data_IF_277058204431
#
_entry.id   IF_277058204431
#
_cell.length_a   1.000
_cell.length_b   1.000
_cell.length_c   1.000
_cell.angle_alpha   90.00
_cell.angle_beta   90.00
_cell.angle_gamma   90.00
#
_symmetry.space_group_name_H-M   'P 1'
#
loop_
_entity.id
_entity.type
_entity.pdbx_description
1 polymer ?
#
# COMPACT_ATOMS: atom_id res chain seq x y z
N UNK A 1 -21.59 19.68 15.15
CA UNK A 1 -21.07 20.01 13.81
C UNK A 1 -19.93 18.09 14.17
N UNK A 2 -20.65 17.17 13.37
CA UNK A 2 -19.55 16.08 13.26
C UNK A 2 -18.36 16.69 12.54
N UNK A 3 -17.26 16.31 12.99
CA UNK A 3 -16.01 16.72 12.30
C UNK A 3 -15.60 15.50 11.08
N UNK A 4 -15.75 16.08 10.08
CA UNK A 4 -15.36 14.81 8.80
C UNK A 4 -14.00 14.67 9.69
N UNK A 5 -14.07 12.53 9.69
CA UNK A 5 -12.62 12.31 9.46
C UNK A 5 -12.20 11.74 8.26
N UNK A 6 -10.77 11.60 8.50
CA UNK A 6 -9.71 10.82 7.32
C UNK A 6 -10.29 9.62 6.86
N UNK A 7 -10.69 9.38 5.92
CA UNK A 7 -10.92 7.79 5.40
C UNK A 7 -9.66 6.50 5.36
N UNK A 8 -8.54 7.23 5.26
CA UNK A 8 -7.47 6.14 5.58
C UNK A 8 -7.33 6.04 7.09
N UNK A 9 -6.69 7.17 7.69
CA UNK A 9 -5.87 6.96 9.24
C UNK A 9 -7.36 7.64 10.20
N UNK A 10 -8.21 8.13 9.34
CA UNK A 10 -9.59 8.33 10.89
C UNK A 10 -9.44 9.78 11.88
N UNK A 11 -8.18 9.83 11.19
CA UNK A 11 -8.07 11.28 11.67
C UNK A 11 -8.53 12.86 11.36
N UNK A 12 -8.71 13.28 12.27
CA UNK A 12 -9.84 14.80 12.09
C UNK A 12 -8.97 15.66 10.79
N UNK A 13 -10.31 15.59 9.34
CA UNK A 13 -9.53 16.28 8.46
C UNK A 13 -9.72 18.42 8.57
N UNK A 14 -8.50 18.91 8.51
CA UNK A 14 -8.28 20.39 8.80
C UNK A 14 -8.20 20.59 7.39
N UNK A 15 -8.24 22.00 6.83
CA UNK A 15 -8.45 22.55 5.73
C UNK A 15 -7.32 22.81 5.28
N UNK A 16 -6.85 22.65 3.81
CA UNK A 16 -5.62 22.46 3.45
C UNK A 16 -5.80 22.96 1.90
N UNK A 17 -4.74 23.87 1.41
CA UNK A 17 -4.83 24.95 -0.03
C UNK A 17 -3.69 24.39 -0.76
N UNK A 18 -3.73 24.08 -1.88
CA UNK A 18 -2.62 23.19 -3.10
C UNK A 18 -3.27 24.29 -4.18
N UNK A 19 -2.46 24.86 -4.61
CA UNK A 19 -2.47 25.40 -6.18
C UNK A 19 -4.10 26.31 -6.44
N UNK A 20 -4.02 27.04 -5.01
CA UNK A 20 -4.93 28.09 -4.92
C UNK A 20 -6.22 27.85 -4.50
N UNK A 21 -6.50 25.99 -4.28
CA UNK A 21 -8.13 25.32 -4.17
C UNK A 21 -7.53 24.98 -2.48
N UNK A 22 -8.88 25.08 -2.06
CA UNK A 22 -8.47 24.12 -0.33
C UNK A 22 -9.92 22.91 -0.38
N UNK A 23 -9.42 22.25 -0.37
CA UNK A 23 -10.10 21.08 0.44
C UNK A 23 -9.47 20.70 1.88
N UNK A 24 -10.63 19.37 2.22
CA UNK A 24 -10.25 19.02 3.39
C UNK A 24 -9.01 17.82 3.43
N UNK A 25 -8.23 17.95 4.20
CA UNK A 25 -6.82 17.47 4.11
C UNK A 25 -6.32 16.63 5.72
N UNK A 26 -5.93 15.77 5.50
CA UNK A 26 -5.35 14.70 6.82
C UNK A 26 -3.94 15.16 7.33
N UNK A 27 -3.71 15.80 8.58
CA UNK A 27 -2.51 16.26 8.95
C UNK A 27 -2.05 15.45 9.37
N UNK A 28 -2.23 14.06 9.22
CA UNK A 28 -1.83 13.13 9.61
C UNK A 28 -1.04 11.81 8.39
N UNK A 29 -1.56 11.57 7.21
CA UNK A 29 -1.33 10.92 6.58
C UNK A 29 -0.98 11.89 4.85
N UNK A 30 -1.29 13.35 5.29
CA UNK A 30 -1.37 13.78 4.28
C UNK A 30 -2.10 14.32 2.92
N UNK A 31 -3.09 13.06 3.04
CA UNK A 31 -3.52 12.88 2.24
C UNK A 31 -4.67 14.44 2.00
N UNK A 32 -5.45 14.44 0.40
CA UNK A 32 -6.51 15.39 0.26
C UNK A 32 -7.67 14.52 -0.42
N UNK A 33 -9.23 15.43 0.26
CA UNK A 33 -9.80 14.59 0.26
C UNK A 33 -11.21 15.67 -0.83
N UNK A 34 -10.48 15.92 -2.12
CA UNK A 34 -11.42 16.86 -2.57
C UNK A 34 -12.95 16.61 -3.00
N UNK A 35 -12.92 15.33 -2.96
CA UNK A 35 -14.48 14.88 -3.83
C UNK A 35 -15.25 14.35 -2.19
N UNK A 36 -16.05 15.06 -1.30
CA UNK A 36 -17.19 14.50 -0.24
C UNK A 36 -17.64 13.25 -0.76
N UNK A 37 -17.95 12.72 -2.05
CA UNK A 37 -18.65 11.64 -2.04
C UNK A 37 -17.48 10.37 -1.95
N UNK A 38 -16.39 10.53 -2.40
CA UNK A 38 -15.04 9.86 -2.51
C UNK A 38 -14.83 9.33 -0.70
N UNK A 39 -14.76 10.81 -0.08
CA UNK A 39 -14.59 10.64 1.15
C UNK A 39 -15.49 9.58 1.87
N UNK A 40 -16.90 9.36 1.68
CA UNK A 40 -17.91 8.82 2.02
C UNK A 40 -18.12 7.51 1.45
N UNK A 41 -17.65 7.29 0.55
CA UNK A 41 -17.77 5.52 0.16
C UNK A 41 -15.87 5.37 0.45
N UNK A 42 -15.20 5.63 0.88
CA UNK A 42 -14.18 4.95 1.85
C UNK A 42 -14.57 4.63 3.28
N UNK A 43 -15.24 5.55 4.01
CA UNK A 43 -15.82 5.93 5.20
C UNK A 43 -17.10 4.72 4.97
N UNK A 44 -17.80 4.21 4.21
CA UNK A 44 -18.71 3.09 4.04
C UNK A 44 -18.69 1.82 3.77
N UNK A 45 -17.16 1.73 3.11
CA UNK A 45 -16.49 -0.20 2.88
C UNK A 45 -15.43 0.00 3.44
N UNK A 46 -14.61 1.34 4.21
CA UNK A 46 -13.52 1.19 5.08
C UNK A 46 -13.58 -0.37 5.64
N UNK A 47 -12.35 -1.00 5.80
CA UNK A 47 -12.06 -2.62 6.96
C UNK A 47 -10.97 -1.62 7.86
N UNK A 48 -11.32 -2.06 8.90
CA UNK A 48 -10.04 -1.66 9.91
C UNK A 48 -9.12 -2.29 9.85
N UNK A 49 -7.68 -1.71 9.83
CA UNK A 49 -6.59 -2.61 9.72
C UNK A 49 -6.83 -3.23 10.78
N UNK A 50 -6.10 -5.00 10.57
CA UNK A 50 -5.87 -5.29 11.81
C UNK A 50 -5.11 -5.02 13.47
N UNK A 51 -5.74 -5.84 14.87
CA UNK A 51 -5.64 -4.74 15.33
C UNK A 51 -4.21 -4.86 15.69
N UNK A 52 -3.13 -4.00 16.51
CA UNK A 52 -1.97 -4.00 16.93
C UNK A 52 -0.80 -3.89 15.49
N UNK A 53 -1.56 -3.37 14.38
CA UNK A 53 -0.79 -3.68 12.88
C UNK A 53 0.60 -2.42 12.67
N UNK A 54 1.58 -2.34 11.93
CA UNK A 54 2.09 -1.63 11.66
C UNK A 54 2.34 -1.10 10.36
N UNK A 55 1.99 -3.12 9.82
CA UNK A 55 2.18 -2.57 8.41
C UNK A 55 0.94 -3.32 8.03
N UNK A 56 0.19 -2.89 7.00
CA UNK A 56 -0.81 -3.68 6.48
C UNK A 56 -1.14 -3.69 4.90
N UNK A 57 -1.41 -4.56 3.84
CA UNK A 57 -1.76 -4.05 3.05
C UNK A 57 -3.46 -4.98 2.58
N UNK A 58 -4.45 -4.28 2.16
CA UNK A 58 -5.72 -4.95 2.46
C UNK A 58 -6.64 -4.57 1.24
N UNK A 59 -7.47 -5.74 0.51
CA UNK A 59 -8.18 -4.88 -0.29
C UNK A 59 -9.80 -4.64 0.16
N UNK A 60 -9.73 -3.76 -0.19
CA UNK A 60 -11.22 -3.07 0.54
C UNK A 60 -11.98 -2.66 -1.17
N UNK A 61 -13.17 -3.18 -1.35
CA UNK A 61 -14.51 -3.32 -1.82
C UNK A 61 -14.81 -1.64 -1.35
N UNK A 62 -14.78 -0.73 -2.73
CA UNK A 62 -15.10 0.43 -2.53
C UNK A 62 -16.82 1.08 -3.71
N UNK A 63 -17.24 -0.41 -4.04
CA UNK A 63 -18.42 0.57 -4.61
C UNK A 63 -18.39 0.67 -6.08
N UNK A 64 -17.26 0.92 -6.54
CA UNK A 64 -16.12 1.16 -8.38
C UNK A 64 -16.40 -0.17 -8.37
N UNK A 65 -15.79 0.05 -9.93
CA UNK A 65 -15.51 -0.96 -10.85
C UNK A 65 -14.30 -1.38 -10.56
N UNK A 66 -13.33 -1.15 -9.91
CA UNK A 66 -11.73 -1.34 -9.29
C UNK A 66 -11.84 -0.67 -7.92
N UNK A 67 -12.03 -1.79 -6.87
CA UNK A 67 -11.82 -1.81 -5.79
C UNK A 67 -10.39 -1.49 -5.42
N UNK A 68 -10.18 -0.93 -4.23
CA UNK A 68 -9.22 -0.24 -3.39
C UNK A 68 -8.18 -1.49 -2.76
N UNK A 69 -7.23 -1.24 -3.17
CA UNK A 69 -5.80 -1.78 -1.75
C UNK A 69 -5.66 -0.49 -1.11
N UNK A 70 -5.79 -1.13 -0.02
CA UNK A 70 -4.83 0.22 0.79
C UNK A 70 -3.44 -0.50 1.31
N UNK A 71 -2.63 0.48 1.48
CA UNK A 71 -1.13 0.03 2.45
C UNK A 71 -1.33 1.03 3.55
N UNK A 72 -0.96 0.43 4.45
CA UNK A 72 -1.08 1.34 5.53
C UNK A 72 0.49 1.00 6.64
N UNK A 73 1.40 1.88 6.73
CA UNK A 73 2.85 2.03 7.48
C UNK A 73 2.97 2.60 8.41
N UNK A 74 2.44 2.54 9.98
CA UNK A 74 2.39 3.24 10.91
C UNK A 74 1.25 4.31 11.03
N UNK A 75 1.95 5.26 10.98
CA UNK A 75 0.38 6.55 10.37
C UNK A 75 0.18 6.88 9.35
N UNK A 76 1.19 6.51 8.21
CA UNK A 76 0.78 6.39 6.58
C UNK A 76 0.19 5.41 5.99
N UNK A 77 -0.71 5.59 5.30
CA UNK A 77 -1.83 5.17 4.21
C UNK A 77 -1.62 5.56 2.67
N UNK A 78 -1.56 4.50 1.94
CA UNK A 78 -1.45 4.94 0.60
C UNK A 78 -2.79 3.92 -0.20
N UNK A 79 -3.47 4.40 -0.61
CA UNK A 79 -4.57 4.06 -1.53
C UNK A 79 -4.68 3.67 -3.03
N UNK A 80 -4.47 2.18 -3.40
CA UNK A 80 -4.58 2.41 -5.24
C UNK A 80 -5.66 1.63 -5.17
N UNK A 81 -6.04 1.76 -6.70
CA UNK A 81 -6.90 0.50 -7.30
C UNK A 81 -6.18 -0.44 -7.28
N UNK A 82 -7.44 -1.45 -7.66
CA UNK A 82 -7.10 -2.91 -7.78
C UNK A 82 -6.72 -3.57 -9.28
N UNK A 83 -6.74 -2.50 -10.30
CA UNK A 83 -7.13 -2.77 -12.13
C UNK A 83 -5.93 -3.66 -11.80
N UNK A 84 -4.63 -3.48 -12.17
CA UNK A 84 -4.14 -4.30 -12.12
C UNK A 84 -3.57 -5.59 -11.75
N UNK A 85 -4.13 -5.69 -9.99
CA UNK A 85 -4.37 -6.66 -9.68
C UNK A 85 -5.74 -7.83 -10.43
N UNK A 86 -6.57 -7.64 -10.86
CA UNK A 86 -7.82 -8.35 -11.86
C UNK A 86 -6.87 -8.60 -13.19
N UNK A 87 -5.90 -7.85 -13.51
CA UNK A 87 -4.89 -7.87 -14.61
C UNK A 87 -4.18 -9.48 -14.67
N UNK A 88 -3.67 -10.00 -13.45
CA UNK A 88 -2.77 -10.70 -12.83
C UNK A 88 -2.96 -12.21 -13.31
N UNK A 89 -3.68 -12.76 -14.67
CA UNK A 89 -3.46 -13.59 -14.66
C UNK A 89 -3.30 -14.14 -16.21
N UNK A 90 -3.08 -15.03 -15.94
CA UNK A 90 -2.68 -16.03 -17.77
C UNK A 90 -3.83 -15.99 -18.38
N UNK A 91 -3.89 -15.38 -20.06
CA UNK A 91 -4.85 -14.97 -20.78
C UNK A 91 -6.21 -16.37 -20.86
N UNK A 92 -7.27 -15.91 -20.34
CA UNK A 92 -8.57 -16.71 -20.95
C UNK A 92 -9.08 -17.17 -19.22
N UNK A 93 -8.47 -16.96 -17.99
CA UNK A 93 -8.84 -16.88 -16.86
C UNK A 93 -9.75 -15.55 -16.41
N UNK A 94 -10.87 -15.89 -15.50
CA UNK A 94 -11.31 -14.75 -14.96
C UNK A 94 -10.46 -14.06 -14.10
N UNK A 95 -10.55 -12.49 -13.84
CA UNK A 95 -10.09 -11.66 -13.30
C UNK A 95 -10.30 -12.33 -11.74
N UNK A 96 -9.54 -12.19 -10.87
CA UNK A 96 -9.29 -12.57 -9.35
C UNK A 96 -8.22 -11.45 -8.17
N UNK A 97 -8.23 -10.87 -8.23
CA UNK A 97 -7.55 -9.53 -6.97
C UNK A 97 -7.07 -10.62 -6.02
N UNK A 98 -8.13 -10.93 -5.32
CA UNK A 98 -8.05 -11.54 -3.86
C UNK A 98 -6.36 -12.84 -4.39
N UNK A 99 -6.89 -13.37 -5.11
CA UNK A 99 -5.57 -14.59 -5.38
C UNK A 99 -4.45 -14.12 -5.52
N UNK A 100 -4.21 -13.11 -6.56
CA UNK A 100 -3.09 -11.50 -7.12
C UNK A 100 -2.57 -11.40 -5.79
N UNK A 101 -3.19 -10.68 -5.19
CA UNK A 101 -2.68 -10.02 -3.85
C UNK A 101 -2.10 -10.87 -3.00
N UNK A 102 -2.54 -12.43 -2.63
CA UNK A 102 -2.51 -13.32 -1.85
C UNK A 102 -1.06 -14.10 -2.16
N UNK A 103 -0.68 -14.28 -3.42
CA UNK A 103 0.63 -14.59 -4.27
C UNK A 103 1.57 -12.96 -3.93
N UNK A 104 1.16 -12.10 -3.95
CA UNK A 104 2.07 -10.73 -4.12
C UNK A 104 2.66 -11.18 -2.53
N UNK A 105 1.60 -10.86 -1.36
CA UNK A 105 1.82 -10.95 -0.18
C UNK A 105 2.60 -12.36 0.65
N UNK A 106 2.69 -13.48 -0.25
CA UNK A 106 3.34 -14.77 -0.34
C UNK A 106 4.83 -14.43 -0.56
N UNK A 107 5.09 -13.71 -1.75
CA UNK A 107 6.34 -13.36 -2.24
C UNK A 107 6.85 -12.62 -1.92
N UNK A 108 6.56 -11.38 -0.65
CA UNK A 108 6.84 -10.35 0.17
C UNK A 108 7.22 -11.17 1.26
N UNK A 109 6.73 -12.27 2.29
CA UNK A 109 6.90 -12.97 3.24
C UNK A 109 8.25 -13.87 2.76
N UNK A 110 8.41 -14.32 1.90
CA UNK A 110 9.48 -15.15 1.30
C UNK A 110 11.01 -14.35 0.97
N UNK A 111 10.94 -12.88 0.76
CA UNK A 111 11.78 -11.78 0.65
C UNK A 111 12.25 -11.16 1.84
N UNK A 112 11.32 -10.94 2.38
CA UNK A 112 12.16 -10.39 3.63
C UNK A 112 12.02 -11.62 4.58
N UNK A 113 11.93 -12.85 4.29
CA UNK A 113 12.45 -13.54 5.17
C UNK A 113 14.03 -14.12 4.69
N UNK A 114 14.25 -14.35 3.57
CA UNK A 114 15.46 -14.52 2.93
C UNK A 114 16.43 -12.81 3.04
N UNK A 115 16.12 -11.56 3.48
CA UNK A 115 16.71 -10.91 3.18
C UNK A 115 18.12 -10.81 4.32
N UNK A 116 19.26 -10.80 3.59
CA UNK A 116 20.77 -10.76 4.64
C UNK A 116 20.68 -9.68 5.71
N UNK A 117 21.55 -9.17 6.31
CA UNK A 117 21.27 -8.46 7.25
C UNK A 117 22.45 -7.24 6.43
N UNK A 118 22.32 -5.61 6.30
CA UNK A 118 22.18 -4.73 5.58
C UNK A 118 21.36 -4.69 3.77
N UNK A 119 21.00 -5.60 3.66
CA UNK A 119 20.23 -5.91 2.31
C UNK A 119 19.05 -5.23 2.44
N UNK A 120 18.48 -4.50 0.99
CA UNK A 120 17.04 -4.25 0.68
C UNK A 120 16.32 -5.07 -0.14
N UNK A 121 15.15 -5.14 0.16
CA UNK A 121 14.16 -5.31 -0.71
C UNK A 121 13.07 -4.65 -0.77
N UNK A 122 12.83 -4.72 -2.32
CA UNK A 122 11.81 -4.06 -2.81
C UNK A 122 9.94 -4.44 -2.86
N UNK A 123 9.23 -4.08 -2.49
CA UNK A 123 7.75 -4.98 -2.32
C UNK A 123 6.44 -4.06 -3.06
N UNK A 124 6.01 -3.97 -4.53
CA UNK A 124 5.14 -3.21 -4.35
C UNK A 124 4.14 -3.36 -4.17
N UNK A 125 3.13 -2.48 -4.02
CA UNK A 125 1.90 -2.35 -3.36
C UNK A 125 0.79 -1.52 -4.61
N UNK A 126 1.65 -0.99 -5.12
CA UNK A 126 0.44 0.09 -6.01
C UNK A 126 1.17 -0.37 -7.59
N UNK A 127 0.18 0.23 -8.50
CA UNK A 127 0.40 -0.27 -10.16
C UNK A 127 -0.41 0.63 -10.81
N UNK A 128 0.22 1.37 -11.32
CA UNK A 128 -0.39 2.71 -12.06
C UNK A 128 0.09 3.25 -13.54
N UNK A 129 -0.45 3.52 -14.60
CA UNK A 129 -0.39 3.14 -15.81
C UNK A 129 0.81 4.16 -16.56
N UNK A 130 1.61 4.94 -15.26
CA UNK A 130 3.03 5.92 -15.55
C UNK A 130 4.18 5.08 -14.31
N UNK A 131 3.52 4.52 -13.24
CA UNK A 131 4.42 4.48 -12.33
C UNK A 131 3.62 3.48 -11.45
N UNK A 132 4.77 2.47 -10.47
CA UNK A 132 4.46 1.78 -9.35
C UNK A 132 5.27 2.31 -8.40
N UNK A 133 4.18 1.75 -7.16
CA UNK A 133 4.17 2.05 -5.53
C UNK A 133 5.53 0.88 -4.60
N UNK A 134 6.09 1.20 -4.17
CA UNK A 134 6.81 0.18 -3.38
C UNK A 134 7.39 0.58 -1.82
N UNK A 135 7.20 -0.31 -0.81
CA UNK A 135 7.92 -0.34 0.19
C UNK A 135 9.01 -0.81 -0.24
N UNK A 136 10.43 0.39 0.22
CA UNK A 136 11.72 -0.06 0.41
C UNK A 136 12.04 -0.60 1.85
N UNK A 137 12.43 -1.86 2.01
CA UNK A 137 12.70 -2.28 3.53
C UNK A 137 14.43 -2.49 3.66
N UNK A 138 15.16 -2.08 4.20
CA UNK A 138 15.95 -2.46 4.65
C UNK A 138 16.48 -3.06 5.98
N UNK A 139 17.18 -4.34 6.18
CA UNK A 139 17.05 -5.35 7.33
C UNK A 139 18.47 -4.33 7.76
N UNK A 140 18.59 -4.14 9.22
CA UNK A 140 19.62 -4.09 9.89
C UNK A 140 19.56 -4.84 11.18
N UNK A 141 20.07 -5.78 11.76
CA UNK A 141 19.63 -6.77 12.55
C UNK A 141 18.51 -7.68 12.59
N UNK A 142 18.07 -7.35 13.90
CA UNK A 142 16.39 -7.91 14.15
C UNK A 142 15.46 -6.55 13.73
N UNK A 143 15.65 -5.67 13.01
CA UNK A 143 15.02 -4.82 12.86
C UNK A 143 14.90 -4.36 10.82
N UNK A 144 14.09 -4.11 10.79
CA UNK A 144 13.88 -3.45 8.93
C UNK A 144 13.65 -1.91 9.12
N UNK A 145 14.38 -1.30 8.76
CA UNK A 145 13.89 0.02 8.17
C UNK A 145 12.69 0.09 6.85
N UNK A 146 11.34 0.41 6.63
CA UNK A 146 10.54 0.26 6.09
C UNK A 146 9.93 1.58 5.37
N UNK A 147 10.47 2.00 4.42
CA UNK A 147 9.67 3.59 3.98
C UNK A 147 8.84 2.94 2.36
N UNK A 148 7.84 4.08 2.48
CA UNK A 148 7.29 3.87 1.04
C UNK A 148 7.77 5.05 0.29
N UNK A 149 7.57 4.52 -1.24
CA UNK A 149 7.90 5.29 -2.14
C UNK A 149 7.26 4.72 -3.48
N UNK A 150 7.71 5.18 -4.71
CA UNK A 150 7.59 4.68 -6.00
C UNK A 150 8.56 4.96 -7.08
N UNK A 151 8.24 3.94 -7.95
CA UNK A 151 9.34 4.04 -9.25
C UNK A 151 8.57 4.57 -10.55
N UNK A 152 9.12 5.22 -11.12
CA UNK A 152 8.48 5.25 -12.69
C UNK A 152 8.66 4.26 -13.66
N UNK A 153 8.70 2.77 -12.78
CA UNK A 153 7.98 1.53 -13.98
C UNK A 153 6.91 1.19 -13.86
N UNK A 154 6.39 1.32 -15.30
CA UNK A 154 5.03 1.35 -15.72
C UNK A 154 4.06 -0.23 -15.05
N UNK A 155 2.90 0.09 -14.14
CA UNK A 155 2.24 -0.68 -14.19
C UNK A 155 2.12 -2.16 -14.40
N UNK A 156 1.50 -1.82 -16.07
CA UNK A 156 1.55 -2.90 -16.88
C UNK A 156 3.00 -3.68 -17.48
N UNK A 157 3.85 -3.22 -17.01
CA UNK A 157 5.52 -3.93 -17.10
C UNK A 157 5.57 -5.20 -15.98
N UNK A 158 4.72 -4.88 -15.19
CA UNK A 158 4.75 -5.90 -14.16
C UNK A 158 3.26 -6.42 -13.78
N UNK A 159 3.48 -7.76 -13.52
CA UNK A 159 2.69 -8.52 -12.51
C UNK A 159 2.63 -8.80 -11.36
N UNK A 160 1.34 -8.46 -10.49
CA UNK A 160 1.66 -8.09 -9.15
C UNK A 160 1.96 -9.31 -8.42
N UNK A 161 1.57 -10.48 -8.67
CA UNK A 161 2.39 -12.29 -8.76
C UNK A 161 3.62 -12.03 -8.92
N UNK A 162 4.03 -11.95 -9.49
CA UNK A 162 5.57 -12.65 -10.41
C UNK A 162 6.32 -10.79 -10.44
N UNK A 163 6.53 -10.39 -9.79
CA UNK A 163 7.57 -8.81 -9.19
C UNK A 163 9.29 -8.58 -9.04
N UNK A 164 9.24 -10.22 -9.05
CA UNK A 164 10.47 -10.56 -8.16
C UNK A 164 12.34 -9.99 -9.01
N UNK A 165 11.55 -10.82 -10.54
CA UNK A 165 12.71 -9.79 -11.84
C UNK A 165 12.71 -8.17 -11.60
N UNK A 166 11.73 -7.95 -11.81
CA UNK A 166 11.42 -5.94 -11.94
C UNK A 166 12.25 -5.47 -10.77
N UNK A 167 11.79 -5.92 -9.18
CA UNK A 167 12.07 -5.96 -8.18
C UNK A 167 14.04 -5.44 -8.22
N UNK A 168 14.54 -6.63 -8.84
CA UNK A 168 16.10 -6.80 -8.53
C UNK A 168 16.33 -5.50 -9.59
N UNK A 169 15.47 -5.44 -10.42
CA UNK A 169 16.39 -4.07 -11.57
C UNK A 169 16.14 -2.74 -11.61
N UNK A 170 15.79 -2.94 -10.28
CA UNK A 170 14.62 -1.18 -10.09
C UNK A 170 15.65 -0.33 -9.24
N UNK A 171 15.90 0.78 -10.24
CA UNK A 171 16.76 1.49 -9.47
C UNK A 171 16.74 3.08 -9.49
N UNK A 172 15.41 3.41 -9.45
CA UNK A 172 15.13 4.95 -9.47
C UNK A 172 13.72 5.14 -8.43
N UNK A 173 14.08 3.97 -7.56
CA UNK A 173 12.94 4.04 -6.53
C UNK A 173 13.33 5.62 -5.45
N UNK A 174 12.05 6.05 -5.45
CA UNK A 174 11.85 7.57 -4.65
C UNK A 174 10.89 7.27 -3.53
N UNK A 175 11.34 8.32 -2.69
CA UNK A 175 11.08 7.62 -1.10
C UNK A 175 9.23 8.40 -1.46
N UNK A 176 8.35 8.59 -0.64
CA UNK A 176 6.99 9.03 -1.11
C UNK A 176 6.86 10.05 -0.32
N UNK A 177 6.70 11.51 -1.10
CA UNK A 177 6.62 12.95 -0.27
C UNK A 177 6.08 13.00 0.76
N UNK A 178 6.51 13.07 1.85
CA UNK A 178 5.80 13.87 3.12
C UNK A 178 6.03 12.40 3.92
N UNK A 179 6.07 10.89 3.52
CA UNK A 179 6.34 9.70 4.18
C UNK A 179 6.53 10.16 5.66
N UNK A 180 8.32 11.01 5.54
CA UNK A 180 9.01 11.28 6.56
C UNK A 180 10.61 9.84 6.83
N UNK A 181 11.59 10.12 7.96
CA UNK A 181 12.09 8.73 8.04
C UNK A 181 11.67 7.56 7.80
N UNK A 182 12.18 6.71 7.65
CA UNK A 182 12.16 5.24 7.10
C UNK A 182 11.61 4.45 9.02
N UNK A 183 10.12 3.88 9.19
CA UNK A 183 10.32 3.04 10.38
C UNK A 183 10.94 1.77 10.60
N UNK A 184 10.94 2.11 11.97
CA UNK A 184 12.11 1.01 12.40
C UNK A 184 10.75 -0.46 12.40
N UNK A 185 10.69 -1.38 12.29
CA UNK A 185 9.65 -2.58 13.01
C UNK A 185 10.44 -3.74 13.08
N UNK A 186 10.52 -3.83 14.22
CA UNK A 186 11.49 -5.98 14.74
C UNK A 186 10.86 -7.06 13.58
N UNK A 187 11.30 -7.52 12.54
CA UNK A 187 11.48 -8.51 11.72
C UNK A 187 10.46 -9.09 12.38
N UNK A 188 10.27 -9.92 13.62
CA UNK A 188 9.26 -10.40 13.67
C UNK A 188 7.67 -9.97 13.40
N UNK A 189 7.51 -8.30 13.88
CA UNK A 189 6.49 -7.88 13.85
C UNK A 189 6.04 -7.87 11.99
N UNK A 190 7.34 -7.33 11.54
CA UNK A 190 6.94 -7.28 10.24
C UNK A 190 6.37 -8.22 9.48
N UNK A 191 6.78 -9.64 9.49
CA UNK A 191 6.78 -10.85 9.13
C UNK A 191 5.04 -11.08 9.36
N UNK A 192 4.61 -10.99 11.02
CA UNK A 192 2.96 -11.11 11.30
C UNK A 192 2.60 -10.75 10.62
N UNK A 193 2.92 -8.86 10.51
CA UNK A 193 1.66 -8.08 9.74
C UNK A 193 1.66 -8.02 8.04
N UNK A 194 2.88 -9.20 7.59
CA UNK A 194 2.10 -9.64 6.22
C UNK A 194 1.51 -10.85 6.18
N UNK A 195 1.70 -11.26 7.21
CA UNK A 195 0.46 -13.19 7.11
C UNK A 195 -0.04 -12.62 7.79
N UNK A 196 -1.16 -11.31 8.78
CA UNK A 196 -2.08 -11.11 9.22
C UNK A 196 -2.61 -10.16 7.32
N UNK A 197 -2.02 -9.70 7.14
CA UNK A 197 -2.89 -9.48 6.04
C UNK A 197 -2.79 -10.07 4.70
N UNK A 198 -2.41 -11.38 4.66
CA UNK A 198 -2.42 -12.32 3.66
C UNK A 198 -3.57 -13.37 4.35
N UNK A 199 -3.86 -13.15 5.54
CA UNK A 199 -4.91 -13.95 6.19
C UNK A 199 -6.10 -12.88 5.87
N UNK A 200 -5.74 -11.98 6.18
CA UNK A 200 -7.22 -10.97 5.75
C UNK A 200 -7.58 -11.02 4.05
N UNK A 201 -7.19 -11.48 3.84
CA UNK A 201 -7.25 -11.81 2.18
C UNK A 201 -7.78 -12.72 1.93
N UNK A 202 -9.19 -12.79 2.56
CA UNK A 202 -10.93 -13.96 2.13
C UNK A 202 -11.12 -13.43 0.87
N UNK A 203 -11.57 -14.53 0.27
CA UNK A 203 -12.76 -14.31 -0.55
C UNK A 203 -13.78 -14.09 -0.38
#
# INVERSE_FOLDING_TARGET
MSQDLCGNCGTPLVPRTRAGRTWPGCPTCRDLWPNPKTLALVHRHRRPPPPNTTLSLTYEPNGTEHHDLVLRLGTWANRSDSYYYALDHAGGRRPDVVRSLRALLTHWATALTGCADGQAVLLPHAFHDQATGWLRCVRSGDTFHVEDGWSALEGWAIYPSDYAERAQGLTDFQPAPGFGPPLAIACTRLLADVQASLAAASP
#
